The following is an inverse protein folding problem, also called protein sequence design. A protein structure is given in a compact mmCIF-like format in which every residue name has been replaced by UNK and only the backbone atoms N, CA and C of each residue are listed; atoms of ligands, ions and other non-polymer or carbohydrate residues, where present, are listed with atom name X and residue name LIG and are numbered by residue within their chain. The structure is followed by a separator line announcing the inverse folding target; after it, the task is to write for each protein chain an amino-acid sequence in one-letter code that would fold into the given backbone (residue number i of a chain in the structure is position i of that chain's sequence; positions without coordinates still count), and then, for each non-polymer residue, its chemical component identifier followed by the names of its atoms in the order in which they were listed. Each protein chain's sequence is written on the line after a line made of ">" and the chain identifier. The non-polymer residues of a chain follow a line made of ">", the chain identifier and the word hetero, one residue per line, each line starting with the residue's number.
data_IF_906183605155
#
_entry.id   IF_906183605155
#
_cell.length_a   1.000
_cell.length_b   1.000
_cell.length_c   1.000
_cell.angle_alpha   90.00
_cell.angle_beta   90.00
_cell.angle_gamma   90.00
#
_symmetry.space_group_name_H-M   'P 1'
#
loop_
_entity.id
_entity.type
_entity.pdbx_description
1 polymer ?
#
# COMPACT_ATOMS: atom_id res chain seq x y z
N UNK A 1 3.15 -17.84 -14.29
CA UNK A 1 3.16 -16.03 -14.91
C UNK A 1 1.73 -15.51 -14.14
N UNK A 2 0.37 -15.87 -13.89
CA UNK A 2 -0.06 -15.14 -12.94
C UNK A 2 0.34 -14.67 -11.55
N UNK A 3 0.56 -15.57 -11.15
CA UNK A 3 1.15 -15.84 -9.75
C UNK A 3 2.61 -14.63 -9.54
N UNK A 4 3.24 -14.35 -10.58
CA UNK A 4 4.77 -13.28 -10.63
C UNK A 4 3.97 -12.08 -10.76
N UNK A 5 3.15 -11.98 -11.91
CA UNK A 5 2.42 -10.87 -11.82
C UNK A 5 2.07 -9.86 -10.93
N UNK A 6 1.58 -11.12 -9.83
CA UNK A 6 0.73 -10.37 -8.77
C UNK A 6 2.06 -10.28 -7.89
N UNK A 7 2.31 -10.80 -7.88
CA UNK A 7 3.88 -10.47 -6.47
C UNK A 7 4.46 -9.17 -7.07
N UNK A 8 5.06 -9.45 -8.14
CA UNK A 8 6.02 -7.97 -8.17
C UNK A 8 5.49 -6.64 -8.50
N UNK A 9 3.53 -6.88 -8.83
CA UNK A 9 3.23 -5.75 -8.39
C UNK A 9 2.42 -5.65 -6.23
N UNK A 10 2.93 -6.51 -5.67
CA UNK A 10 2.90 -6.09 -4.31
C UNK A 10 4.08 -6.08 -4.16
N UNK A 11 5.02 -5.87 -4.52
CA UNK A 11 6.26 -5.48 -4.10
C UNK A 11 6.34 -4.16 -4.55
N UNK A 12 6.25 -3.71 -5.97
CA UNK A 12 6.72 -3.08 -6.23
C UNK A 12 5.28 -1.61 -5.94
N UNK A 13 4.56 -1.80 -5.39
CA UNK A 13 3.32 -1.19 -5.00
C UNK A 13 3.93 -0.86 -2.88
N UNK A 14 4.44 -2.15 -3.01
CA UNK A 14 5.01 -1.84 -1.40
C UNK A 14 6.29 -1.41 -1.11
N UNK A 15 7.11 -0.86 -2.18
CA UNK A 15 8.56 -0.18 -1.91
C UNK A 15 7.54 1.23 -2.51
N UNK A 16 6.93 1.89 -3.24
CA UNK A 16 6.21 2.64 -3.30
C UNK A 16 5.40 3.47 -1.68
N UNK A 17 4.95 2.31 -1.47
CA UNK A 17 4.40 2.58 -0.52
C UNK A 17 5.23 2.80 1.40
N UNK A 18 5.88 2.52 1.16
CA UNK A 18 7.22 2.37 2.22
C UNK A 18 8.02 3.55 1.83
N UNK A 19 8.13 4.40 0.72
CA UNK A 19 9.15 5.28 0.17
C UNK A 19 8.13 6.79 1.02
N UNK A 20 6.98 6.42 0.36
CA UNK A 20 5.78 7.90 0.61
C UNK A 20 5.42 7.47 1.96
N UNK A 21 5.29 6.44 2.92
CA UNK A 21 5.36 6.50 3.75
C UNK A 21 6.64 7.07 4.72
N UNK A 22 7.87 7.09 4.92
CA UNK A 22 9.10 7.35 5.46
C UNK A 22 9.05 8.84 4.79
N UNK A 23 8.75 9.70 3.83
CA UNK A 23 8.66 10.81 3.25
C UNK A 23 8.12 11.26 3.81
N UNK A 24 6.45 11.02 3.81
CA UNK A 24 5.44 12.01 4.96
C UNK A 24 5.73 11.95 6.26
N UNK A 25 6.34 10.51 7.14
CA UNK A 25 6.53 10.70 8.58
C UNK A 25 8.27 11.49 8.76
N UNK A 26 8.93 11.59 8.24
CA UNK A 26 10.15 12.83 8.28
C UNK A 26 9.66 14.21 7.77
N UNK A 27 8.64 14.41 7.36
CA UNK A 27 8.11 16.21 7.94
C UNK A 27 8.18 16.45 6.18
N UNK A 28 7.83 15.86 4.87
CA UNK A 28 8.12 16.04 3.57
C UNK A 28 8.80 17.26 3.11
N UNK A 29 8.52 17.83 2.48
CA UNK A 29 9.42 18.69 2.19
C UNK A 29 9.07 20.38 2.96
N UNK A 30 10.04 20.46 3.14
CA UNK A 30 10.64 21.42 4.67
C UNK A 30 9.80 21.95 5.15
N UNK A 31 9.13 20.62 6.32
CA UNK A 31 8.48 20.95 7.35
C UNK A 31 9.19 20.29 8.69
N UNK A 32 10.26 19.89 8.36
CA UNK A 32 10.89 19.24 9.30
C UNK A 32 11.86 20.21 10.03
N UNK A 33 11.31 20.74 10.74
CA UNK A 33 12.75 21.91 11.44
C UNK A 33 13.22 21.88 13.10
N UNK A 34 12.86 20.30 13.02
CA UNK A 34 13.18 20.21 14.62
C UNK A 34 14.42 19.13 14.52
N UNK A 35 15.49 18.95 13.62
CA UNK A 35 15.97 18.15 12.75
C UNK A 35 15.83 16.71 13.33
N UNK A 36 14.44 15.73 14.02
CA UNK A 36 14.21 14.61 14.16
C UNK A 36 13.61 13.45 12.68
N UNK A 37 14.26 12.32 13.16
CA UNK A 37 14.30 11.45 12.29
C UNK A 37 13.12 11.40 11.49
N UNK A 38 11.57 11.72 12.42
CA UNK A 38 10.33 11.36 12.50
C UNK A 38 9.58 12.82 12.43
N UNK A 39 9.05 13.50 11.80
CA UNK A 39 8.60 14.80 12.61
C UNK A 39 6.94 14.50 12.38
N UNK A 40 6.04 13.24 11.86
CA UNK A 40 4.76 13.15 11.66
C UNK A 40 4.43 11.52 11.80
N UNK A 41 5.37 11.00 13.01
CA UNK A 41 5.33 9.44 13.05
C UNK A 41 3.57 8.62 12.84
N UNK A 42 2.42 9.48 12.83
CA UNK A 42 1.09 8.85 12.53
C UNK A 42 0.75 8.28 11.16
N UNK A 43 1.63 8.84 10.44
CA UNK A 43 1.87 8.56 8.09
C UNK A 43 1.76 7.07 8.30
N UNK A 44 3.52 6.38 9.19
CA UNK A 44 2.93 4.98 9.54
C UNK A 44 2.07 4.13 9.66
N UNK A 45 0.77 4.53 10.07
CA UNK A 45 -0.68 4.30 9.80
C UNK A 45 -0.89 3.67 8.39
N UNK A 46 -0.43 4.31 6.92
CA UNK A 46 -0.18 3.64 5.89
C UNK A 46 0.05 2.88 5.68
N UNK A 47 0.48 2.05 6.30
CA UNK A 47 2.16 0.40 6.14
C UNK A 47 0.62 -0.51 6.29
N UNK A 48 0.23 -0.52 7.66
CA UNK A 48 -0.89 -1.53 8.18
C UNK A 48 -2.34 -1.08 7.38
N UNK A 49 -2.67 0.17 6.99
CA UNK A 49 -3.55 0.44 6.26
C UNK A 49 -3.39 -0.53 4.59
N UNK A 50 -2.52 -0.02 3.87
CA UNK A 50 -1.89 -0.93 3.32
C UNK A 50 -1.93 -2.39 2.98
N UNK A 51 -1.03 -3.03 4.19
CA UNK A 51 -1.33 -4.78 4.53
C UNK A 51 -2.65 -5.09 4.86
N UNK A 52 -3.52 -4.23 5.05
CA UNK A 52 -4.62 -4.66 4.94
C UNK A 52 -5.44 -5.17 3.69
N UNK A 53 -5.32 -4.03 2.97
CA UNK A 53 -5.34 -4.43 1.40
C UNK A 53 -4.96 -5.67 0.92
N UNK A 54 -3.54 -5.89 0.92
CA UNK A 54 -2.56 -6.53 0.50
C UNK A 54 -3.52 -7.97 1.11
N UNK A 55 -4.14 -7.91 2.04
CA UNK A 55 -4.30 -9.28 3.15
C UNK A 55 -5.51 -9.65 2.49
N UNK A 56 -6.72 -8.65 1.23
CA UNK A 56 -7.88 -8.77 1.06
C UNK A 56 -7.32 -9.66 -0.35
N UNK A 57 -6.42 -8.86 -0.89
CA UNK A 57 -6.30 -9.67 -2.19
C UNK A 57 -5.73 -10.83 -2.26
N UNK A 58 -4.87 -11.10 -1.25
CA UNK A 58 -4.18 -12.86 -0.72
C UNK A 58 -5.86 -13.62 -0.79
N UNK A 59 -6.51 -12.90 0.58
CA UNK A 59 -7.73 -14.11 0.78
C UNK A 59 -9.07 -14.24 -0.63
N UNK A 60 -9.08 -13.39 -1.50
CA UNK A 60 -9.63 -13.75 -2.68
C UNK A 60 -8.96 -14.76 -3.11
N UNK A 61 -7.84 -14.60 -4.04
CA UNK A 61 -6.96 -15.44 -4.09
C UNK A 61 -7.02 -17.09 -3.81
N UNK A 62 -7.10 -16.94 -2.15
CA UNK A 62 -7.35 -18.36 -1.61
C UNK A 62 -8.30 -18.80 -1.64
N UNK A 63 -9.44 -18.18 -1.92
CA UNK A 63 -10.52 -18.42 -1.84
C UNK A 63 -11.16 -18.75 -3.36
N UNK A 64 -10.77 -17.95 -4.58
CA UNK A 64 -10.93 -18.33 -5.90
C UNK A 64 -10.48 -19.79 -6.20
N UNK A 65 -9.03 -19.91 -6.31
CA UNK A 65 -7.98 -20.55 -6.50
C UNK A 65 -7.66 -19.70 -7.69
N UNK A 66 -5.92 -19.89 -7.73
CA UNK A 66 -5.25 -18.55 -8.70
C UNK A 66 -5.70 -19.55 -10.41
N UNK A 67 -5.94 -20.92 -10.45
CA UNK A 67 -6.34 -21.57 -11.82
C UNK A 67 -7.88 -20.86 -11.88
N UNK A 68 -8.96 -20.54 -11.44
CA UNK A 68 -9.68 -19.92 -11.69
C UNK A 68 -10.17 -19.07 -12.44
N UNK A 69 -9.21 -17.91 -11.75
CA UNK A 69 -9.26 -16.64 -12.46
C UNK A 69 -8.91 -16.29 -13.18
N UNK A 70 -9.66 -15.32 -14.47
CA UNK A 70 -9.21 -14.95 -15.98
C UNK A 70 -8.28 -13.77 -15.65
N UNK A 71 -7.09 -13.50 -16.67
CA UNK A 71 -6.08 -12.34 -16.32
C UNK A 71 -6.82 -11.41 -16.49
N UNK A 72 -7.80 -10.98 -16.75
CA UNK A 72 -8.18 -9.55 -16.72
C UNK A 72 -8.69 -8.93 -15.01
N UNK A 73 -9.73 -9.86 -14.49
CA UNK A 73 -9.71 -10.11 -13.15
C UNK A 73 -8.20 -9.82 -12.47
N UNK A 74 -7.20 -10.83 -12.73
CA UNK A 74 -6.18 -10.04 -12.11
C UNK A 74 -5.22 -8.98 -12.25
N UNK A 75 -5.55 -8.51 -13.10
CA UNK A 75 -5.21 -7.03 -13.70
C UNK A 75 -6.07 -6.29 -12.70
N UNK A 76 -7.29 -6.61 -12.86
CA UNK A 76 -8.37 -5.47 -11.94
C UNK A 76 -8.55 -5.82 -10.38
N UNK A 77 -8.29 -6.77 -9.70
CA UNK A 77 -7.91 -6.76 -8.21
C UNK A 77 -6.36 -6.41 -7.96
N UNK A 78 -5.18 -6.49 -8.88
CA UNK A 78 -3.98 -5.83 -8.37
C UNK A 78 -4.17 -4.28 -7.86
N UNK A 79 -5.39 -3.65 -8.31
CA UNK A 79 -5.55 -2.42 -8.12
C UNK A 79 -5.90 -2.42 -6.44
N UNK A 80 -6.19 -3.13 -5.84
CA UNK A 80 -6.84 -3.01 -4.64
C UNK A 80 -5.30 -2.69 -3.71
N UNK A 81 -4.70 -3.01 -3.75
CA UNK A 81 -2.77 -2.52 -3.04
C UNK A 81 -2.80 -1.21 -3.26
N UNK A 82 -3.31 -0.24 -4.15
CA UNK A 82 -2.62 0.92 -4.61
C UNK A 82 -4.10 1.98 -3.96
N UNK A 83 -5.39 1.03 -4.42
CA UNK A 83 -6.25 2.20 -3.59
C UNK A 83 -6.18 1.99 -2.31
N UNK A 84 -5.94 1.04 -1.75
CA UNK A 84 -5.33 1.20 0.00
C UNK A 84 -4.07 2.37 0.17
N UNK A 85 -2.90 2.16 -0.16
CA UNK A 85 -2.38 3.63 -0.46
C UNK A 85 -2.73 4.93 -0.11
N UNK A 86 -3.70 4.91 -1.14
CA UNK A 86 -4.38 6.33 -1.30
C UNK A 86 -5.19 6.37 -0.35
N UNK A 87 -5.78 5.57 0.65
CA UNK A 87 -7.14 5.40 1.65
C UNK A 87 -5.99 5.70 2.67
N UNK A 88 -4.91 5.18 2.78
CA UNK A 88 -4.01 5.82 4.12
C UNK A 88 -3.64 6.63 4.03
N UNK A 89 -3.02 7.05 3.13
CA UNK A 89 -2.76 8.89 2.78
C UNK A 89 -3.95 9.58 3.52
N UNK A 90 -5.06 9.24 2.77
CA UNK A 90 -6.28 10.52 3.13
C UNK A 90 -6.49 9.88 4.27
N UNK A 91 -6.70 8.73 5.23
CA UNK A 91 -7.19 8.57 6.35
C UNK A 91 -5.90 9.56 7.07
N UNK A 92 -4.53 9.45 7.41
CA UNK A 92 -3.79 10.06 8.19
C UNK A 92 -3.61 11.16 7.87
N UNK A 93 -4.13 11.78 6.61
CA UNK A 93 -3.82 13.15 6.25
C UNK A 93 -5.25 14.02 6.81
N UNK A 94 -6.40 13.70 6.54
CA UNK A 94 -7.81 14.44 6.41
C UNK A 94 -8.83 13.74 7.75
N UNK A 95 -8.23 12.56 8.41
CA UNK A 95 -9.11 11.93 9.89
C UNK A 95 -8.75 12.10 10.98
N UNK A 96 -7.17 11.95 10.82
CA UNK A 96 -6.09 12.31 11.88
C UNK A 96 -5.20 13.62 12.32
#
# INVERSE_FOLDING_TARGET
>A
MKLLLIIINIIFCGLITCSITMFLAGGAIGENYTDSLFVAPHYFLILPIWGIGVSLLWLYFYKKKLKNVFFMEIILINIIPWIALFLGVFFTHWVL
#
